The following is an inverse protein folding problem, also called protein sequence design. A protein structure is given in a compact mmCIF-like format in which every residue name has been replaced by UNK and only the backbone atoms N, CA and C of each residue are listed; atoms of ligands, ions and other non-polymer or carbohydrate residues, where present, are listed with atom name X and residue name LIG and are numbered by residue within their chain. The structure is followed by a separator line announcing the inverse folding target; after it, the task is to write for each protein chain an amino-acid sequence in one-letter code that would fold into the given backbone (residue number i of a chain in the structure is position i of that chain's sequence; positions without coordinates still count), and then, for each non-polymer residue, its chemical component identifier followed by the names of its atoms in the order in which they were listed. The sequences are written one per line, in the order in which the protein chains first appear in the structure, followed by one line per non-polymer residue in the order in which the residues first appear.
data_IF_861256588706
#
_entry.id   IF_861256588706
#
_cell.length_a   1.000
_cell.length_b   1.000
_cell.length_c   1.000
_cell.angle_alpha   90.00
_cell.angle_beta   90.00
_cell.angle_gamma   90.00
#
_symmetry.space_group_name_H-M   'P 1'
#
loop_
_entity.id
_entity.type
_entity.pdbx_description
1 polymer ?
#
# COMPACT_ATOMS: atom_id res chain seq x y z
N UNK A 1 80.88 -44.45 -28.57
CA UNK A 1 80.41 -44.36 -27.12
C UNK A 1 80.59 -42.70 -26.56
N UNK A 2 78.58 -42.46 -26.03
CA UNK A 2 77.62 -43.21 -25.83
C UNK A 2 76.44 -41.68 -26.20
N UNK A 3 76.12 -41.95 -27.22
CA UNK A 3 74.19 -41.47 -27.36
C UNK A 3 73.84 -41.61 -26.11
N UNK A 4 73.18 -40.66 -24.67
CA UNK A 4 72.38 -41.10 -23.98
C UNK A 4 70.87 -40.78 -24.33
N UNK A 5 69.75 -41.74 -24.82
CA UNK A 5 68.61 -41.22 -25.18
C UNK A 5 68.03 -41.14 -23.75
N UNK A 6 67.73 -39.86 -23.23
CA UNK A 6 66.52 -39.64 -22.63
C UNK A 6 64.96 -40.54 -22.89
N UNK A 7 64.82 -41.65 -22.14
CA UNK A 7 63.57 -42.37 -21.96
C UNK A 7 62.48 -41.12 -21.24
N UNK A 8 62.20 -40.86 -22.25
CA UNK A 8 60.32 -40.31 -21.15
C UNK A 8 59.41 -41.21 -20.57
N UNK A 9 59.38 -42.02 -19.50
CA UNK A 9 58.50 -42.33 -18.40
C UNK A 9 57.20 -41.90 -18.67
N UNK A 10 56.22 -42.45 -19.33
CA UNK A 10 55.10 -41.99 -19.11
C UNK A 10 54.60 -42.89 -18.26
N UNK A 11 54.33 -41.88 -16.59
CA UNK A 11 53.99 -42.56 -15.22
C UNK A 11 52.10 -42.13 -15.87
N UNK A 12 51.36 -43.50 -16.46
CA UNK A 12 50.00 -43.49 -16.22
C UNK A 12 49.34 -42.95 -14.92
N UNK A 13 48.36 -42.62 -14.49
CA UNK A 13 47.58 -42.50 -13.65
C UNK A 13 47.02 -43.92 -12.92
N UNK A 14 47.12 -44.48 -11.63
CA UNK A 14 47.03 -44.99 -10.31
C UNK A 14 45.12 -45.28 -10.72
N UNK A 15 44.45 -46.11 -10.84
CA UNK A 15 43.59 -46.29 -10.32
C UNK A 15 42.41 -45.63 -9.26
N UNK A 16 43.31 -45.67 -8.28
CA UNK A 16 42.87 -45.36 -6.82
C UNK A 16 43.15 -43.79 -7.28
N UNK A 17 44.53 -42.76 -7.72
CA UNK A 17 44.33 -41.74 -8.07
C UNK A 17 43.04 -41.15 -8.66
N UNK A 18 42.44 -41.95 -9.98
CA UNK A 18 41.67 -41.61 -10.95
C UNK A 18 40.50 -41.39 -9.86
N UNK A 19 40.10 -42.50 -8.77
CA UNK A 19 39.02 -43.04 -8.22
C UNK A 19 38.71 -41.17 -6.63
N UNK A 20 39.85 -41.24 -6.42
CA UNK A 20 39.86 -39.94 -5.37
C UNK A 20 40.23 -38.93 -6.17
N UNK A 21 40.32 -38.60 -7.25
CA UNK A 21 40.57 -37.20 -7.47
C UNK A 21 38.87 -36.95 -8.21
N UNK A 22 38.19 -38.08 -8.88
CA UNK A 22 36.32 -37.98 -9.41
C UNK A 22 35.89 -38.16 -7.98
N UNK A 23 36.32 -38.37 -6.84
CA UNK A 23 35.19 -38.16 -5.47
C UNK A 23 35.63 -36.71 -5.25
N UNK A 24 36.89 -36.12 -4.99
CA UNK A 24 37.29 -35.07 -4.86
C UNK A 24 36.67 -33.99 -5.83
N UNK A 25 36.26 -34.19 -7.03
CA UNK A 25 35.60 -33.35 -8.19
C UNK A 25 34.15 -33.25 -7.99
N UNK A 26 33.34 -34.92 -7.28
CA UNK A 26 32.29 -34.80 -6.91
C UNK A 26 31.73 -33.84 -5.75
N UNK A 27 32.29 -34.27 -4.63
CA UNK A 27 32.77 -33.15 -3.59
C UNK A 27 32.37 -31.39 -3.98
N UNK A 28 33.48 -30.94 -4.38
CA UNK A 28 33.45 -29.88 -5.69
C UNK A 28 32.73 -29.06 -5.90
N UNK A 29 32.42 -29.79 -6.80
CA UNK A 29 30.98 -29.41 -7.71
C UNK A 29 29.73 -29.53 -6.80
N UNK A 30 29.06 -30.19 -5.93
CA UNK A 30 28.31 -30.24 -4.99
C UNK A 30 28.20 -29.26 -4.09
N UNK A 31 29.67 -28.87 -3.54
CA UNK A 31 29.46 -27.35 -2.62
C UNK A 31 29.38 -26.29 -3.47
N UNK A 32 29.72 -26.19 -5.11
CA UNK A 32 29.65 -24.84 -5.56
C UNK A 32 28.17 -25.25 -6.15
N UNK A 33 27.53 -25.88 -6.33
CA UNK A 33 26.16 -25.94 -6.83
C UNK A 33 24.86 -25.44 -5.49
N UNK A 34 25.35 -26.02 -4.19
CA UNK A 34 24.85 -25.35 -3.12
C UNK A 34 24.77 -24.00 -3.08
N UNK A 35 26.39 -23.31 -2.69
CA UNK A 35 26.83 -22.42 -3.07
C UNK A 35 26.13 -21.27 -3.89
N UNK A 36 25.78 -21.95 -5.30
CA UNK A 36 25.69 -21.10 -6.39
C UNK A 36 24.13 -20.64 -6.42
N UNK A 37 23.50 -22.11 -5.71
CA UNK A 37 21.84 -22.22 -4.65
C UNK A 37 21.23 -21.08 -3.82
N UNK A 38 22.23 -20.65 -2.66
CA UNK A 38 21.92 -19.66 -1.79
C UNK A 38 22.36 -18.13 -2.42
N UNK A 39 23.53 -18.24 -3.12
CA UNK A 39 23.99 -16.73 -4.04
C UNK A 39 22.23 -16.49 -4.71
N UNK A 40 21.68 -17.53 -5.75
CA UNK A 40 20.65 -17.30 -6.48
C UNK A 40 19.63 -16.75 -6.07
N UNK A 41 18.94 -17.42 -4.80
CA UNK A 41 17.93 -17.45 -3.71
C UNK A 41 18.01 -16.30 -3.33
N UNK A 42 19.30 -15.59 -2.75
CA UNK A 42 19.58 -14.22 -1.94
C UNK A 42 19.29 -13.16 -3.46
N UNK A 43 20.01 -13.16 -4.56
CA UNK A 43 19.86 -12.45 -5.63
C UNK A 43 18.14 -12.53 -6.06
N UNK A 44 17.45 -13.53 -6.12
CA UNK A 44 16.05 -13.35 -6.26
C UNK A 44 15.75 -12.36 -5.05
N UNK A 45 15.57 -12.64 -4.17
CA UNK A 45 14.71 -12.36 -2.64
C UNK A 45 15.35 -10.36 -3.00
N UNK A 46 16.73 -9.89 -3.12
CA UNK A 46 17.01 -8.66 -3.06
C UNK A 46 16.45 -8.12 -4.36
N UNK A 47 15.90 -8.90 -5.35
CA UNK A 47 15.35 -8.51 -6.52
C UNK A 47 13.84 -8.20 -6.42
N UNK A 48 13.38 -9.24 -5.69
CA UNK A 48 12.44 -8.82 -5.29
C UNK A 48 11.81 -7.63 -4.68
N UNK A 49 12.29 -7.29 -3.22
CA UNK A 49 12.94 -6.17 -2.39
C UNK A 49 12.97 -5.01 -2.98
N UNK A 50 13.69 -4.60 -4.14
CA UNK A 50 13.66 -3.46 -4.85
C UNK A 50 12.67 -3.30 -5.98
N UNK A 51 12.03 -4.32 -6.40
CA UNK A 51 10.84 -4.15 -6.84
C UNK A 51 10.03 -3.51 -6.00
N UNK A 52 9.41 -4.51 -5.16
CA UNK A 52 8.64 -4.01 -3.99
C UNK A 52 8.76 -2.14 -3.29
N UNK A 53 9.98 -2.06 -3.14
CA UNK A 53 10.19 -0.95 -2.46
C UNK A 53 9.67 0.04 -3.48
N UNK A 54 9.86 -0.36 -5.26
CA UNK A 54 9.68 0.68 -5.90
C UNK A 54 8.40 1.04 -6.05
N UNK A 55 7.14 -0.01 -6.17
CA UNK A 55 5.92 0.11 -5.97
C UNK A 55 5.46 0.75 -4.44
N UNK A 56 6.03 0.43 -3.65
CA UNK A 56 5.60 0.86 -2.73
C UNK A 56 5.65 2.44 -2.52
N UNK A 57 6.91 3.05 -2.83
CA UNK A 57 7.57 4.38 -2.87
C UNK A 57 6.48 5.21 -3.61
N UNK A 58 6.36 4.58 -4.80
CA UNK A 58 5.50 5.30 -5.68
C UNK A 58 4.01 5.43 -5.01
N UNK A 59 3.11 4.58 -4.94
CA UNK A 59 2.30 4.62 -3.93
C UNK A 59 2.38 5.88 -2.75
N UNK A 60 2.96 5.42 -1.71
CA UNK A 60 3.08 5.87 -0.77
C UNK A 60 3.53 7.46 -0.84
N UNK A 61 4.07 7.79 -1.69
CA UNK A 61 4.74 9.40 -2.68
C UNK A 61 3.52 10.37 -2.49
N UNK A 62 2.58 9.37 -3.43
CA UNK A 62 1.06 9.91 -4.25
C UNK A 62 0.60 9.75 -3.37
N UNK A 63 0.11 9.10 -2.17
CA UNK A 63 -0.98 9.39 -1.49
C UNK A 63 -0.55 10.21 -0.16
N UNK A 64 0.68 10.49 0.26
CA UNK A 64 1.52 11.18 0.93
C UNK A 64 1.46 12.80 -0.22
N UNK A 65 1.68 13.23 -1.10
CA UNK A 65 1.14 14.27 -2.17
C UNK A 65 -0.03 15.16 -1.85
N UNK A 66 -1.38 13.81 -2.20
CA UNK A 66 -2.72 14.31 -1.89
C UNK A 66 -2.81 14.71 -0.59
N UNK A 67 -2.82 14.12 0.41
CA UNK A 67 -2.65 14.26 1.89
C UNK A 67 -1.96 15.46 2.50
N UNK A 68 -0.65 15.88 1.96
CA UNK A 68 -0.27 17.36 1.95
C UNK A 68 -0.97 18.30 1.51
N UNK A 69 -1.20 18.41 0.40
CA UNK A 69 -2.41 19.18 -0.12
C UNK A 69 -3.84 19.00 0.03
N UNK A 70 -3.76 17.83 1.04
CA UNK A 70 -5.49 17.92 1.24
C UNK A 70 -6.13 18.72 2.09
N UNK A 71 -7.66 19.30 1.56
CA UNK A 71 -8.29 20.70 1.32
C UNK A 71 -9.62 20.37 2.31
N UNK A 72 -9.53 20.67 3.72
CA UNK A 72 -10.57 20.56 4.97
C UNK A 72 -10.81 21.99 4.99
N UNK A 73 -11.71 22.33 5.60
CA UNK A 73 -12.60 23.59 6.34
C UNK A 73 -12.93 23.26 7.57
N UNK A 74 -12.68 24.18 8.42
CA UNK A 74 -13.50 24.35 9.77
C UNK A 74 -14.40 24.96 10.28
N UNK A 75 -15.60 25.28 9.41
CA UNK A 75 -16.52 26.19 8.88
C UNK A 75 -17.84 25.56 10.31
N UNK A 76 -18.24 24.97 10.67
CA UNK A 76 -18.61 24.48 11.41
C UNK A 76 -20.09 24.44 10.29
N UNK A 77 -19.84 23.77 9.82
CA UNK A 77 -20.51 23.33 8.39
C UNK A 77 -21.13 21.86 9.22
N UNK A 78 -21.87 20.71 8.51
CA UNK A 78 -22.15 19.43 8.42
C UNK A 78 -21.55 19.14 6.68
N UNK A 79 -21.12 19.47 5.94
CA UNK A 79 -20.35 18.80 4.99
C UNK A 79 -19.14 18.24 5.14
N UNK A 80 -19.01 16.98 4.57
CA UNK A 80 -18.05 15.97 4.77
C UNK A 80 -16.63 16.29 3.56
N UNK A 81 -15.58 16.71 4.25
CA UNK A 81 -14.01 16.63 3.39
C UNK A 81 -13.29 15.54 3.01
N UNK A 82 -13.63 14.41 4.19
CA UNK A 82 -12.79 13.22 4.25
C UNK A 82 -14.05 12.08 4.69
N UNK A 83 -13.16 11.33 3.73
CA UNK A 83 -14.44 9.85 3.97
C UNK A 83 -13.31 8.84 3.96
N UNK A 84 -13.54 7.90 5.16
CA UNK A 84 -12.24 6.67 5.45
C UNK A 84 -13.32 5.35 5.56
N UNK A 85 -13.49 4.82 4.65
CA UNK A 85 -14.22 2.92 5.49
C UNK A 85 -13.72 1.99 4.44
N UNK A 86 -14.44 0.79 4.89
CA UNK A 86 -13.70 -0.47 4.40
C UNK A 86 -14.13 -0.58 2.84
N UNK A 87 -13.24 -0.91 2.11
CA UNK A 87 -13.69 -1.73 0.86
C UNK A 87 -14.45 -2.60 0.84
N UNK A 88 -15.72 -2.53 0.33
CA UNK A 88 -17.11 -3.26 0.37
C UNK A 88 -17.35 -4.23 -0.91
N UNK A 89 -15.98 -3.86 -2.33
CA UNK A 89 -16.18 -4.80 -3.21
C UNK A 89 -16.06 -6.61 -3.14
N UNK A 90 -16.19 -7.05 -3.84
CA UNK A 90 -16.21 -8.72 -3.64
C UNK A 90 -15.00 -9.05 -4.31
N UNK A 91 -13.91 -7.83 -4.83
CA UNK A 91 -12.68 -8.49 -5.22
C UNK A 91 -11.84 -8.20 -4.66
N UNK A 92 -11.63 -9.02 -3.36
CA UNK A 92 -11.12 -9.01 -2.33
C UNK A 92 -9.84 -9.76 -2.25
N UNK A 93 -9.60 -10.60 -3.53
CA UNK A 93 -8.97 -11.87 -3.53
C UNK A 93 -9.17 -13.75 -3.60
N UNK A 94 -8.61 -14.31 -3.87
CA UNK A 94 -8.28 -15.78 -3.61
C UNK A 94 -9.40 -16.27 -2.02
N UNK A 95 -9.80 -17.13 -2.05
CA UNK A 95 -10.49 -17.83 -0.89
C UNK A 95 -9.01 -17.47 0.14
N UNK A 96 -9.88 -17.35 1.66
CA UNK A 96 -9.05 -17.81 2.72
C UNK A 96 -7.52 -17.01 2.59
N UNK A 97 -7.38 -15.69 1.81
CA UNK A 97 -6.15 -14.96 0.89
C UNK A 97 -6.45 -13.72 0.35
N UNK A 98 -7.95 -13.18 1.47
CA UNK A 98 -8.42 -11.99 0.56
C UNK A 98 -7.95 -10.94 1.55
N UNK A 99 -7.79 -9.72 0.93
CA UNK A 99 -7.65 -8.29 1.58
C UNK A 99 -8.44 -8.24 2.71
N UNK A 100 -7.47 -8.28 3.85
CA UNK A 100 -8.57 -7.74 5.13
C UNK A 100 -8.61 -6.33 6.21
N UNK A 101 -7.15 -6.11 4.81
CA UNK A 101 -7.08 -4.40 5.97
C UNK A 101 -7.19 -3.63 4.35
N UNK A 102 -8.67 -3.16 3.79
CA UNK A 102 -8.74 -1.94 2.93
C UNK A 102 -9.30 -1.02 3.04
N UNK A 103 -9.05 0.10 3.40
CA UNK A 103 -9.12 1.16 3.01
C UNK A 103 -9.86 2.09 2.19
N UNK A 104 -11.30 1.71 1.66
CA UNK A 104 -11.57 3.12 0.86
C UNK A 104 -11.20 4.73 1.10
N UNK A 105 -10.44 5.55 0.74
CA UNK A 105 -10.16 6.98 1.02
C UNK A 105 -11.21 7.81 0.21
N UNK A 106 -11.54 8.62 0.17
CA UNK A 106 -12.21 9.41 -0.66
C UNK A 106 -11.84 11.18 0.05
N UNK A 107 -11.09 11.90 -0.57
CA UNK A 107 -10.60 13.29 -0.08
C UNK A 107 -11.02 14.10 -1.18
N UNK A 108 -10.69 15.94 -0.75
CA UNK A 108 -10.41 16.85 -1.37
C UNK A 108 -9.08 17.01 -1.33
N UNK A 109 -8.10 17.59 -2.64
CA UNK A 109 -6.51 17.74 -2.36
C UNK A 109 -6.56 18.54 -3.81
N UNK A 110 -5.26 19.40 -3.61
CA UNK A 110 -5.13 20.35 -4.28
C UNK A 110 -4.16 19.55 -5.54
N UNK A 111 -4.59 18.91 -5.69
CA UNK A 111 -3.83 18.15 -7.17
C UNK A 111 -3.25 18.76 -8.31
N UNK A 112 -1.84 18.94 -8.49
CA UNK A 112 -0.85 19.23 -9.64
C UNK A 112 -1.00 18.56 -10.89
N UNK A 113 -1.62 17.48 -11.18
CA UNK A 113 -1.95 16.73 -11.77
C UNK A 113 -3.22 16.33 -12.75
N UNK A 114 -4.26 16.98 -12.10
CA UNK A 114 -5.36 17.45 -12.36
C UNK A 114 -5.56 17.99 -13.98
N UNK A 115 -6.29 17.57 -14.54
CA UNK A 115 -6.60 17.45 -15.84
C UNK A 115 -5.51 16.74 -16.89
N UNK A 116 -5.11 15.50 -16.53
CA UNK A 116 -4.04 15.02 -16.69
C UNK A 116 -2.52 15.44 -17.19
N UNK A 117 -2.41 16.71 -16.16
CA UNK A 117 -1.39 17.32 -15.77
C UNK A 117 -1.42 18.50 -17.31
N UNK A 118 -2.61 18.69 -17.85
CA UNK A 118 -2.82 20.31 -18.67
C UNK A 118 -3.24 21.36 -18.26
N UNK A 119 -2.37 21.56 -17.07
CA UNK A 119 -2.87 23.09 -16.31
C UNK A 119 -2.18 23.79 -17.38
N UNK A 120 -3.20 24.87 -17.50
CA UNK A 120 -2.78 26.24 -18.35
C UNK A 120 -3.10 25.65 -19.27
N UNK A 121 -3.64 24.64 -19.97
CA UNK A 121 -3.94 24.76 -21.18
C UNK A 121 -5.43 24.91 -21.59
N UNK A 122 -5.97 24.75 -22.95
CA UNK A 122 -7.02 25.05 -23.56
C UNK A 122 -8.64 23.53 -22.97
N UNK A 123 -7.27 22.87 -22.22
CA UNK A 123 -8.19 21.46 -21.88
C UNK A 123 -8.23 21.73 -20.02
N UNK A 124 -7.50 23.07 -19.79
CA UNK A 124 -7.95 22.88 -17.96
C UNK A 124 -8.96 24.06 -18.03
N UNK A 125 -10.04 23.47 -17.75
CA UNK A 125 -11.66 23.98 -17.44
C UNK A 125 -11.23 24.80 -16.17
N UNK A 126 -10.21 25.05 -15.11
CA UNK A 126 -10.03 25.96 -14.00
C UNK A 126 -10.39 24.68 -13.18
N UNK A 127 -9.93 25.15 -11.80
CA UNK A 127 -10.26 25.38 -10.27
C UNK A 127 -9.12 24.49 -9.19
N UNK A 128 -9.18 24.93 -8.10
CA UNK A 128 -8.00 24.50 -7.53
C UNK A 128 -8.75 22.99 -6.65
N UNK A 129 -9.14 22.58 -6.45
CA UNK A 129 -9.84 21.77 -5.51
C UNK A 129 -10.22 20.58 -6.70
N UNK A 130 -9.30 19.58 -6.45
CA UNK A 130 -9.70 18.17 -7.03
C UNK A 130 -10.30 17.11 -5.66
N UNK A 131 -11.24 16.21 -5.94
CA UNK A 131 -11.75 15.02 -5.25
C UNK A 131 -10.40 13.49 -5.72
N UNK A 132 -10.29 13.36 -4.62
CA UNK A 132 -9.42 12.04 -5.08
C UNK A 132 -9.93 10.79 -3.93
N UNK A 133 -9.78 9.42 -4.74
CA UNK A 133 -10.38 8.03 -4.54
C UNK A 133 -9.25 6.90 -4.35
N UNK A 134 -9.00 6.51 -3.48
CA UNK A 134 -8.17 4.88 -3.00
C UNK A 134 -8.88 4.13 -3.08
N UNK A 135 -8.47 3.08 -3.62
CA UNK A 135 -9.18 1.69 -3.46
C UNK A 135 -8.06 0.71 -3.77
N UNK A 136 -8.33 0.13 -2.99
CA UNK A 136 -7.55 -1.52 -3.23
C UNK A 136 -8.35 -2.86 -3.72
N UNK A 137 -8.26 -3.57 -4.49
CA UNK A 137 -8.85 -4.72 -4.78
C UNK A 137 -7.63 -5.91 -6.20
N UNK A 138 -8.45 -6.68 -6.11
CA UNK A 138 -7.84 -7.79 -6.78
C UNK A 138 -8.18 -8.27 -8.02
N UNK A 139 -7.90 -7.53 -8.95
CA UNK A 139 -8.62 -7.36 -10.53
C UNK A 139 -7.40 -7.27 -11.56
N UNK A 140 -7.71 -8.02 -13.10
CA UNK A 140 -6.84 -8.39 -13.83
C UNK A 140 -7.01 -7.29 -14.74
N UNK A 141 -5.66 -6.23 -14.97
CA UNK A 141 -5.69 -5.20 -15.26
C UNK A 141 -5.12 -5.42 -16.90
N UNK A 142 -5.12 -6.23 -16.88
CA UNK A 142 -4.75 -6.94 -18.81
C UNK A 142 -5.81 -6.88 -19.85
N UNK A 143 -7.01 -7.60 -19.25
CA UNK A 143 -8.27 -7.36 -19.53
C UNK A 143 -9.31 -6.36 -18.83
N UNK A 144 -8.72 -5.97 -18.46
CA UNK A 144 -9.70 -5.43 -17.89
C UNK A 144 -10.82 -5.60 -17.04
N UNK A 145 -10.90 -6.91 -16.36
CA UNK A 145 -11.82 -7.44 -16.03
C UNK A 145 -11.95 -7.91 -14.51
N UNK A 146 -13.03 -8.50 -14.16
CA UNK A 146 -13.15 -9.11 -12.81
C UNK A 146 -12.33 -10.79 -12.77
N UNK A 147 -12.21 -11.00 -13.83
CA UNK A 147 -11.39 -12.58 -14.07
C UNK A 147 -10.25 -12.80 -13.46
N UNK A 148 -9.81 -13.77 -12.57
CA UNK A 148 -8.80 -14.34 -11.56
C UNK A 148 -7.03 -14.87 -12.51
N UNK A 149 -7.32 -15.02 -13.68
CA UNK A 149 -6.97 -15.97 -14.10
C UNK A 149 -5.42 -14.86 -14.28
N UNK A 150 -5.29 -13.98 -14.51
CA UNK A 150 -4.20 -12.75 -14.31
C UNK A 150 -4.37 -11.92 -13.45
N UNK A 151 -5.14 -12.04 -12.08
CA UNK A 151 -5.28 -10.58 -11.80
C UNK A 151 -4.66 -10.33 -10.45
N UNK A 152 -4.16 -9.13 -10.04
CA UNK A 152 -3.13 -9.34 -9.15
C UNK A 152 -3.86 -8.12 -8.06
N UNK A 153 -3.21 -7.89 -6.82
CA UNK A 153 -3.88 -6.89 -6.26
C UNK A 153 -3.24 -5.21 -6.35
N UNK A 154 -3.83 -4.55 -6.61
CA UNK A 154 -3.89 -3.47 -7.46
C UNK A 154 -4.40 -2.29 -6.64
N UNK A 155 -3.78 -1.33 -6.25
CA UNK A 155 -4.02 -0.23 -5.66
C UNK A 155 -4.22 1.07 -7.06
N UNK A 156 -5.73 1.47 -6.88
CA UNK A 156 -6.12 2.38 -7.83
C UNK A 156 -6.21 3.95 -6.91
N UNK A 157 -5.72 4.75 -7.83
CA UNK A 157 -5.83 6.37 -7.29
C UNK A 157 -7.08 6.81 -8.66
N UNK A 158 -7.84 7.57 -8.27
CA UNK A 158 -9.41 7.93 -9.56
C UNK A 158 -9.01 9.20 -8.89
N UNK A 159 -8.04 10.37 -9.64
CA UNK A 159 -8.33 11.76 -9.80
C UNK A 159 -9.23 12.02 -10.24
N UNK A 160 -10.54 13.12 -9.58
CA UNK A 160 -11.45 13.64 -10.01
C UNK A 160 -11.11 14.79 -10.28
N UNK A 161 -11.37 15.92 -11.20
CA UNK A 161 -11.49 16.96 -11.68
C UNK A 161 -11.89 17.90 -11.23
N UNK A 162 -11.49 19.40 -11.06
CA UNK A 162 -12.18 20.44 -10.25
C UNK A 162 -13.81 20.28 -10.35
N UNK A 163 -14.01 20.43 -11.91
CA UNK A 163 -14.95 20.88 -12.32
C UNK A 163 -16.50 19.92 -12.18
N UNK A 164 -16.02 18.72 -11.94
CA UNK A 164 -16.72 17.40 -10.90
C UNK A 164 -16.66 17.31 -9.89
N UNK A 165 -15.41 17.35 -9.58
CA UNK A 165 -15.56 17.16 -7.84
C UNK A 165 -16.23 18.97 -7.17
N UNK A 166 -16.05 19.58 -7.94
CA UNK A 166 -17.06 21.01 -7.38
C UNK A 166 -18.86 20.26 -6.69
N UNK A 167 -19.23 19.69 -7.91
CA UNK A 167 -21.12 18.94 -7.44
C UNK A 167 -20.17 18.14 -5.88
N UNK A 168 -19.41 17.60 -5.80
CA UNK A 168 -18.87 16.99 -4.14
C UNK A 168 -18.89 17.63 -2.66
N UNK A 169 -18.30 18.95 -3.45
CA UNK A 169 -18.20 20.05 -2.51
C UNK A 169 -19.72 20.66 -1.68
N UNK A 170 -19.67 20.69 -0.64
CA UNK A 170 -20.73 21.35 0.24
C UNK A 170 -21.78 19.68 0.24
N UNK A 171 -21.46 18.67 0.08
CA UNK A 171 -22.27 17.84 0.53
C UNK A 171 -22.30 16.88 1.94
N UNK A 172 -23.19 16.32 2.88
CA UNK A 172 -23.16 15.77 3.96
C UNK A 172 -22.73 14.42 4.46
N UNK A 173 -23.21 13.38 2.80
CA UNK A 173 -22.68 12.36 2.54
C UNK A 173 -21.58 12.10 1.42
N UNK A 174 -20.32 12.32 1.85
CA UNK A 174 -19.05 12.33 0.68
C UNK A 174 -18.98 11.01 0.26
N UNK A 175 -19.15 9.72 0.63
CA UNK A 175 -18.93 8.14 0.07
C UNK A 175 -20.37 8.54 -0.80
N UNK A 176 -21.76 8.82 0.15
CA UNK A 176 -23.00 8.44 -0.94
C UNK A 176 -23.33 9.25 -2.48
N UNK A 177 -22.36 10.74 -2.31
CA UNK A 177 -22.46 11.27 -3.36
C UNK A 177 -21.36 11.17 -4.62
N UNK A 178 -19.93 10.49 -4.10
CA UNK A 178 -18.96 9.96 -4.95
C UNK A 178 -19.48 8.68 -5.69
N UNK A 179 -20.20 7.61 -4.85
CA UNK A 179 -20.62 6.76 -5.67
C UNK A 179 -21.61 6.86 -6.60
N UNK A 180 -22.31 7.86 -6.22
CA UNK A 180 -23.76 8.25 -6.95
C UNK A 180 -23.59 8.70 -8.89
N UNK A 181 -21.86 9.44 -8.55
CA UNK A 181 -21.64 10.23 -9.96
C UNK A 181 -20.30 9.25 -10.67
N UNK A 182 -20.02 8.26 -9.76
CA UNK A 182 -18.86 7.40 -10.08
C UNK A 182 -19.04 6.06 -9.53
N UNK A 183 -19.44 5.36 -11.03
CA UNK A 183 -18.90 3.73 -10.81
C UNK A 183 -17.95 2.98 -10.29
N UNK A 184 -18.00 2.27 -10.36
CA UNK A 184 -16.88 0.85 -9.88
C UNK A 184 -15.96 1.19 -11.21
N UNK A 185 -16.69 0.89 -12.22
CA UNK A 185 -15.63 0.82 -13.68
C UNK A 185 -15.19 2.55 -14.18
N UNK A 186 -15.79 3.55 -13.57
CA UNK A 186 -14.69 4.56 -13.38
C UNK A 186 -13.34 4.37 -12.41
N UNK A 187 -13.58 4.17 -11.59
CA UNK A 187 -12.73 4.15 -10.05
C UNK A 187 -11.77 2.94 -10.47
N UNK A 188 -12.29 1.96 -11.27
CA UNK A 188 -11.45 0.31 -11.27
C UNK A 188 -10.64 0.66 -13.08
N UNK A 189 -10.64 1.92 -13.26
CA UNK A 189 -10.39 2.15 -14.76
C UNK A 189 -8.58 1.87 -14.56
N UNK A 190 -8.47 1.41 -16.06
CA UNK A 190 -6.93 1.03 -16.58
C UNK A 190 -6.35 2.48 -16.54
N UNK A 191 -6.90 3.86 -16.52
CA UNK A 191 -6.39 4.60 -16.25
C UNK A 191 -5.92 5.21 -15.01
N UNK A 192 -6.82 4.63 -13.83
CA UNK A 192 -6.78 5.20 -12.52
C UNK A 192 -5.85 4.17 -11.74
N UNK A 193 -5.04 3.18 -12.89
CA UNK A 193 -3.78 2.18 -11.98
C UNK A 193 -3.21 3.13 -11.19
N UNK A 194 -3.03 2.97 -10.49
CA UNK A 194 -1.78 3.41 -9.33
C UNK A 194 -0.37 2.39 -9.26
N UNK A 195 -0.67 1.45 -8.80
CA UNK A 195 0.85 0.02 -8.33
C UNK A 195 0.27 -1.21 -8.24
N UNK A 196 0.87 -2.01 -8.57
CA UNK A 196 0.39 -3.53 -8.35
C UNK A 196 1.15 -4.13 -6.72
N UNK A 197 0.53 -5.00 -6.63
CA UNK A 197 0.66 -6.07 -5.71
C UNK A 197 0.68 -5.61 -4.55
N UNK A 198 -0.01 -4.65 -4.13
CA UNK A 198 -0.06 -4.38 -3.05
C UNK A 198 -1.57 -5.17 -2.25
N UNK A 199 -0.95 -5.75 -1.07
CA UNK A 199 -1.94 -6.97 -0.13
C UNK A 199 -2.47 -6.39 0.88
N UNK A 200 -2.37 -5.40 1.22
CA UNK A 200 -2.48 -4.58 2.73
C UNK A 200 -2.73 -3.11 2.49
N UNK A 201 -3.69 -2.13 2.59
CA UNK A 201 -3.70 -0.82 3.03
C UNK A 201 -4.29 -0.76 3.98
N UNK A 202 -3.28 -0.06 5.08
CA UNK A 202 -3.86 0.45 6.47
C UNK A 202 -3.63 2.15 6.29
N UNK A 203 -4.62 2.58 6.90
CA UNK A 203 -4.57 3.93 7.08
C UNK A 203 -4.52 4.36 8.80
N UNK A 204 -4.08 4.95 9.33
CA UNK A 204 -4.34 5.60 10.50
C UNK A 204 -4.23 7.29 10.83
N UNK A 205 -5.13 7.74 11.38
CA UNK A 205 -5.33 9.59 11.46
C UNK A 205 -5.10 9.31 12.57
N UNK A 206 -4.01 10.80 12.86
CA UNK A 206 -3.50 11.43 13.97
C UNK A 206 -4.45 12.67 14.42
N UNK A 207 -5.21 12.83 15.56
CA UNK A 207 -5.75 13.28 15.89
C UNK A 207 -5.38 13.88 17.13
N UNK A 208 -5.18 15.54 17.02
CA UNK A 208 -4.79 16.51 18.28
C UNK A 208 -5.97 16.48 19.09
N UNK A 209 -6.13 16.29 20.24
CA UNK A 209 -7.47 16.71 21.63
C UNK A 209 -6.68 17.52 22.46
N UNK A 210 -6.98 18.56 22.65
CA UNK A 210 -6.69 19.12 24.34
C UNK A 210 -8.01 19.42 24.76
N UNK A 211 -7.33 18.89 26.19
CA UNK A 211 -8.56 18.40 27.47
C UNK A 211 -8.22 19.53 28.55
N UNK A 212 -8.93 19.77 29.20
CA UNK A 212 -8.24 20.41 31.01
C UNK A 212 -8.69 19.14 31.46
N UNK A 213 -7.32 19.32 32.23
CA UNK A 213 -7.05 17.76 33.26
C UNK A 213 -6.53 19.40 34.47
N UNK A 214 -7.59 19.47 35.65
CA UNK A 214 -7.65 19.90 36.40
C UNK A 214 -6.85 21.79 36.67
N UNK A 215 -7.73 22.76 35.40
CA UNK A 215 -6.88 23.59 35.12
C UNK A 215 -5.70 23.70 34.64
N UNK A 216 -5.41 23.33 34.21
CA UNK A 216 -4.14 22.87 32.70
C UNK A 216 -5.10 22.69 31.45
N UNK A 217 -4.66 23.03 30.05
CA UNK A 217 -5.17 22.17 28.96
C UNK A 217 -3.68 21.70 29.08
N UNK A 218 -3.59 20.36 28.44
CA UNK A 218 -3.39 19.40 28.41
C UNK A 218 -3.51 18.92 26.64
N UNK A 219 -2.47 18.48 25.66
CA UNK A 219 -2.79 17.96 24.45
C UNK A 219 -2.66 16.60 24.60
N UNK A 220 -3.56 15.77 24.15
CA UNK A 220 -3.12 14.33 23.74
C UNK A 220 -3.41 14.34 22.32
N UNK A 221 -2.63 12.96 21.61
CA UNK A 221 -3.03 12.58 20.50
C UNK A 221 -3.21 11.05 19.97
N UNK A 222 -4.69 11.31 19.38
CA UNK A 222 -4.99 9.97 19.06
C UNK A 222 -4.92 9.23 18.07
N UNK A 223 -4.96 7.69 18.01
CA UNK A 223 -4.80 7.12 16.92
C UNK A 223 -6.20 6.67 16.58
N UNK A 224 -6.27 6.83 15.51
CA UNK A 224 -7.86 6.19 14.70
C UNK A 224 -7.37 5.36 13.59
N UNK A 225 -7.39 3.83 13.74
CA UNK A 225 -6.60 3.35 12.77
C UNK A 225 -7.61 2.50 12.13
N UNK A 226 -7.54 2.63 10.95
CA UNK A 226 -8.95 1.99 10.07
C UNK A 226 -8.66 0.29 10.32
N UNK A 227 -9.69 -0.19 10.49
CA UNK A 227 -8.96 -1.40 10.10
C UNK A 227 -10.75 -2.32 10.29
N UNK A 228 -11.09 -3.66 9.26
CA UNK A 228 -12.63 -3.96 9.70
C UNK A 228 -13.60 -4.56 11.21
N UNK A 229 -12.61 -4.69 12.06
CA UNK A 229 -12.31 -5.20 13.50
C UNK A 229 -12.29 -4.27 14.34
N UNK A 230 -12.13 -2.89 13.70
CA UNK A 230 -11.97 -2.52 15.12
C UNK A 230 -12.55 -0.56 14.44
N UNK A 231 -12.08 0.25 13.65
CA UNK A 231 -12.61 1.10 12.67
C UNK A 231 -12.81 1.05 11.50
N UNK A 232 -14.02 0.70 11.73
CA UNK A 232 -14.66 0.86 10.26
C UNK A 232 -14.65 1.64 9.45
N UNK A 233 -15.23 2.64 9.72
CA UNK A 233 -15.39 4.18 9.26
C UNK A 233 -14.91 5.31 10.34
N UNK A 234 -14.47 6.78 8.89
CA UNK A 234 -13.57 7.80 9.98
C UNK A 234 -14.16 9.07 8.92
N UNK A 235 -15.23 9.76 9.14
CA UNK A 235 -15.27 10.67 8.53
C UNK A 235 -15.12 12.56 9.05
N UNK A 236 -14.44 13.32 8.28
CA UNK A 236 -13.90 14.65 8.87
C UNK A 236 -15.09 15.24 8.04
N UNK A 237 -16.17 16.02 8.88
CA UNK A 237 -17.10 17.24 8.71
C UNK A 237 -16.61 18.66 9.21
N UNK A 238 -17.20 19.80 8.45
CA UNK A 238 -16.68 20.77 9.11
C UNK A 238 -17.04 21.15 10.29
N UNK A 239 -17.75 20.72 11.01
CA UNK A 239 -18.46 20.57 12.33
C UNK A 239 -17.62 19.79 13.02
N UNK A 240 -17.37 18.70 13.13
CA UNK A 240 -16.73 17.31 13.49
C UNK A 240 -16.48 16.44 13.05
N UNK A 241 -15.29 15.25 13.24
CA UNK A 241 -15.11 14.01 13.08
C UNK A 241 -16.06 13.39 13.87
N UNK A 242 -16.74 12.33 12.87
CA UNK A 242 -17.34 11.50 12.91
C UNK A 242 -16.65 9.79 12.99
N UNK A 243 -16.63 8.60 13.80
CA UNK A 243 -16.08 8.00 13.27
C UNK A 243 -17.68 6.31 14.15
N UNK A 244 -16.85 5.48 13.35
CA UNK A 244 -17.32 4.10 13.78
C UNK A 244 -16.42 3.29 13.95
N UNK A 245 -16.28 2.62 15.87
CA UNK A 245 -15.54 1.75 16.20
C UNK A 245 -14.50 2.26 17.44
N UNK A 246 -13.61 1.40 17.68
CA UNK A 246 -12.43 2.26 18.76
C UNK A 246 -11.14 3.29 18.29
N UNK A 247 -10.88 3.85 19.15
CA UNK A 247 -9.93 5.22 18.91
C UNK A 247 -8.76 4.57 20.04
N UNK A 248 -7.35 4.54 20.03
CA UNK A 248 -6.35 4.42 20.55
C UNK A 248 -5.96 5.86 21.20
N UNK A 249 -6.04 5.71 22.64
CA UNK A 249 -5.76 6.94 23.23
C UNK A 249 -4.89 6.30 24.90
N UNK A 250 -3.67 6.93 25.41
CA UNK A 250 -3.59 6.91 26.79
C UNK A 250 -4.18 6.56 27.79
N UNK A 251 -4.12 5.92 28.25
CA UNK A 251 -4.58 5.37 29.61
C UNK A 251 -4.99 6.88 30.75
N UNK A 252 -5.77 7.00 31.43
CA UNK A 252 -5.51 8.04 32.20
C UNK A 252 -5.68 9.66 31.67
N UNK A 253 -5.93 9.36 30.40
CA UNK A 253 -5.99 10.96 29.73
C UNK A 253 -7.51 11.84 29.60
N UNK A 254 -8.26 11.46 30.43
CA UNK A 254 -9.37 11.77 30.48
C UNK A 254 -10.64 12.47 29.18
N UNK A 255 -10.01 11.33 28.21
CA UNK A 255 -10.81 11.17 27.45
C UNK A 255 -11.85 11.12 26.99
N UNK A 256 -13.10 12.05 26.36
CA UNK A 256 -14.56 11.27 25.97
C UNK A 256 -14.13 11.19 24.08
N UNK A 257 -15.62 10.50 23.97
CA UNK A 257 -15.70 10.54 22.84
C UNK A 257 -15.88 11.94 21.92
N UNK A 258 -16.73 12.84 23.04
CA UNK A 258 -17.20 14.63 22.30
C UNK A 258 -16.05 15.25 22.32
N UNK A 259 -14.77 14.77 22.93
CA UNK A 259 -13.41 15.50 22.67
C UNK A 259 -13.10 15.17 21.60
N UNK A 260 -12.75 13.77 21.25
CA UNK A 260 -12.61 13.39 19.79
C UNK A 260 -12.81 14.02 18.94
N UNK A 261 -14.64 14.11 18.74
CA UNK A 261 -15.60 14.83 17.54
C UNK A 261 -14.78 16.39 17.58
N UNK A 262 -14.51 16.88 18.56
CA UNK A 262 -14.03 17.97 18.23
C UNK A 262 -12.33 18.60 18.18
N UNK A 263 -11.32 17.31 17.84
CA UNK A 263 -10.49 16.80 17.82
C UNK A 263 -9.88 17.78 16.31
N UNK A 264 -8.19 17.61 16.13
CA UNK A 264 -8.04 17.83 14.50
C UNK A 264 -7.15 16.95 14.37
N UNK A 265 -7.03 17.05 12.56
CA UNK A 265 -6.71 16.12 12.49
C UNK A 265 -4.95 16.70 11.74
N UNK A 266 -4.15 16.31 12.61
CA UNK A 266 -2.59 16.58 12.33
C UNK A 266 -1.46 15.99 11.28
N UNK A 267 -1.78 14.24 11.50
CA UNK A 267 -1.44 13.90 10.10
C UNK A 267 -2.06 12.36 10.18
N UNK A 268 -1.40 11.63 9.05
CA UNK A 268 -1.87 10.68 8.65
C UNK A 268 -0.53 9.37 8.90
N UNK A 269 -0.58 8.48 9.26
CA UNK A 269 0.54 7.25 9.17
C UNK A 269 -0.56 6.08 7.92
N UNK A 270 -0.16 5.96 6.97
CA UNK A 270 -0.20 5.08 5.81
C UNK A 270 1.07 3.69 6.30
N UNK A 271 0.09 2.58 6.01
CA UNK A 271 1.25 1.02 5.98
C UNK A 271 0.51 0.85 4.75
N UNK A 272 1.54 0.05 3.68
CA UNK A 272 1.01 -0.70 2.93
C UNK A 272 2.33 -1.92 2.96
N UNK A 273 1.24 -3.16 2.68
CA UNK A 273 2.21 -4.56 2.35
C UNK A 273 2.14 -5.00 1.09
N UNK A 274 3.94 -5.06 0.70
CA UNK A 274 3.65 -5.53 -0.96
C UNK A 274 4.21 -6.56 -0.99
N UNK A 275 3.60 -7.80 -2.44
CA UNK A 275 3.84 -9.21 -2.20
C UNK A 275 4.40 -9.02 -3.15
N UNK A 276 6.06 -10.07 -3.30
CA UNK A 276 7.12 -10.39 -4.42
C UNK A 276 6.11 -10.95 -5.44
N UNK A 277 6.53 -11.50 -6.21
CA UNK A 277 6.18 -12.15 -7.38
C UNK A 277 5.64 -13.15 -7.32
N UNK A 278 6.35 -14.05 -6.38
CA UNK A 278 6.84 -15.55 -5.97
C UNK A 278 5.20 -15.56 -5.08
N UNK A 279 5.25 -14.78 -4.14
CA UNK A 279 4.10 -14.28 -3.05
C UNK A 279 2.95 -14.09 -3.94
N UNK A 280 2.55 -13.16 -4.60
CA UNK A 280 1.45 -12.77 -5.65
C UNK A 280 1.39 -14.69 -6.45
N UNK A 281 2.12 -15.74 -6.96
CA UNK A 281 1.81 -16.46 -7.43
C UNK A 281 1.48 -17.95 -6.65
N UNK A 282 1.98 -17.95 -4.99
CA UNK A 282 1.45 -18.44 -4.36
C UNK A 282 -0.13 -18.33 -3.36
N UNK A 283 -0.18 -16.78 -3.69
CA UNK A 283 -1.42 -15.99 -3.16
C UNK A 283 -2.80 -16.94 -4.19
N UNK A 284 -2.71 -16.97 -5.33
CA UNK A 284 -3.14 -18.05 -6.54
C UNK A 284 -3.39 -19.14 -6.13
N UNK A 285 -2.03 -19.73 -5.54
CA UNK A 285 -1.90 -21.31 -5.57
C UNK A 285 -2.56 -21.92 -4.17
N UNK A 286 -3.29 -23.06 -4.22
CA UNK A 286 -4.20 -23.54 -2.66
C UNK A 286 -2.87 -24.24 -1.95
N UNK A 287 -2.71 -23.71 -0.59
CA UNK A 287 -1.68 -24.60 0.57
C UNK A 287 -0.80 -23.87 1.28
N UNK A 288 -0.66 -22.46 0.60
CA UNK A 288 -0.17 -21.64 2.02
C UNK A 288 -1.11 -20.59 2.59
N UNK A 289 -1.14 -19.91 4.26
CA UNK A 289 -2.06 -19.88 5.26
C UNK A 289 -1.73 -18.24 4.86
N UNK A 290 -2.50 -17.15 4.58
CA UNK A 290 -2.45 -15.64 4.41
C UNK A 290 -1.22 -15.24 5.48
N UNK A 291 -1.02 -15.63 6.59
CA UNK A 291 0.35 -15.10 7.67
C UNK A 291 1.73 -15.18 7.22
N UNK A 292 1.73 -16.95 6.07
CA UNK A 292 2.73 -17.81 6.21
C UNK A 292 2.94 -16.81 4.89
N UNK A 293 2.09 -16.60 3.83
CA UNK A 293 2.28 -15.63 2.69
C UNK A 293 3.00 -14.38 3.07
N UNK A 294 1.99 -13.72 3.95
CA UNK A 294 2.65 -12.26 4.39
C UNK A 294 4.17 -12.36 4.91
N UNK A 295 4.21 -13.22 5.44
CA UNK A 295 5.67 -13.49 6.55
C UNK A 295 6.54 -14.00 5.85
N UNK A 296 6.61 -14.74 4.38
CA UNK A 296 7.28 -14.86 4.05
C UNK A 296 8.27 -14.38 2.58
N UNK A 297 6.80 -13.59 2.18
CA UNK A 297 6.83 -12.91 0.40
C UNK A 297 6.24 -11.14 0.77
N UNK A 298 6.15 -11.02 1.77
CA UNK A 298 5.33 -9.25 2.31
C UNK A 298 6.50 -8.76 2.69
N UNK A 299 6.58 -7.58 2.03
CA UNK A 299 7.82 -6.18 2.43
C UNK A 299 6.48 -5.30 2.96
N UNK A 300 6.87 -4.74 4.32
CA UNK A 300 6.10 -3.93 4.62
C UNK A 300 6.83 -2.41 4.90
N UNK A 301 5.95 -1.24 4.16
CA UNK A 301 6.32 -0.27 4.02
C UNK A 301 5.36 0.78 4.68
N UNK A 302 6.32 1.96 5.25
CA UNK A 302 4.82 2.96 5.92
C UNK A 302 5.53 4.77 5.98
N UNK A 303 4.72 5.21 5.93
CA UNK A 303 5.03 6.94 5.71
C UNK A 303 4.03 7.42 6.51
N UNK A 304 4.67 8.12 7.72
CA UNK A 304 3.56 9.16 8.35
C UNK A 304 3.86 10.64 7.20
N UNK A 305 2.52 11.30 7.29
CA UNK A 305 2.51 12.36 6.17
C UNK A 305 1.48 13.63 7.54
N UNK A 306 2.37 14.58 7.20
CA UNK A 306 1.55 15.77 8.38
C UNK A 306 0.54 16.29 7.41
N UNK A 307 -1.05 16.58 7.78
CA UNK A 307 -1.43 17.02 7.23
C UNK A 307 -1.51 18.75 7.39
N UNK A 308 -2.29 19.22 6.17
CA UNK A 308 -2.46 20.93 6.31
C UNK A 308 -3.96 21.01 7.47
N UNK A 309 -3.10 22.43 7.79
CA UNK A 309 -4.06 22.44 9.45
C UNK A 309 -4.90 23.47 9.26
N UNK A 310 -6.18 23.78 8.71
CA UNK A 310 -7.29 24.35 8.55
C UNK A 310 -7.67 25.41 9.83
#
# INVERSE_FOLDING_TARGET
MNTKTLKSGHKGFTLIELLVAMSITVILLGVLVYMTGISMDTYRDSRNEVRASRQAKEALSTIAKDFESMVSRRDGNNYEWLYAGEETSSLKGPSQREITNTSRLIFFTGATDRYNGAIGTSNDKGGDVSAVSYRLVYRDQISDSNDEEHAVFTLYRHLVNPDEAFKLLAVEDLEQAYTSDFSENDDLSAANFLVENIYEFSVTFLIEVTVDQGGAQVTHTVRATMSPSNMTEFRLKGSKIEYSGDVEFASGSGLAQAQIENGRIVGVDISITVLSDQGLTLAKKSGISRQDLVKQHGYHYSKSITTPRP
#
